data_IF_389287805667
#
_entry.id   IF_389287805667
#
_cell.length_a   1.000
_cell.length_b   1.000
_cell.length_c   1.000
_cell.angle_alpha   90.00
_cell.angle_beta   90.00
_cell.angle_gamma   90.00
#
_symmetry.space_group_name_H-M   'P 1'
#
loop_
_entity.id
_entity.type
_entity.pdbx_description
1 polymer ?
#
# COMPACT_ATOMS: atom_id res chain seq x y z
N UNK A 1 10.33 -0.95 9.96
CA UNK A 1 9.22 0.54 9.45
C UNK A 1 11.02 1.26 9.41
N UNK A 2 11.09 2.28 8.50
CA UNK A 2 12.07 2.78 8.45
C UNK A 2 12.17 4.18 9.26
N UNK A 3 13.30 3.83 10.10
CA UNK A 3 13.13 5.11 11.48
C UNK A 3 13.28 6.46 11.45
N UNK A 4 13.12 6.97 9.97
CA UNK A 4 13.22 7.82 9.54
C UNK A 4 12.20 8.44 9.32
N UNK A 5 10.88 7.65 9.24
CA UNK A 5 9.32 7.79 8.58
C UNK A 5 8.94 9.40 9.03
N UNK A 6 8.71 9.89 10.20
CA UNK A 6 8.28 10.58 10.91
C UNK A 6 8.75 11.83 10.59
N UNK A 7 10.15 12.17 10.61
CA UNK A 7 10.84 13.31 10.62
C UNK A 7 10.68 13.28 8.90
N UNK A 8 10.80 12.88 7.94
CA UNK A 8 10.75 12.65 6.46
C UNK A 8 8.95 13.70 6.26
N UNK A 9 8.01 12.77 6.94
CA UNK A 9 6.48 13.30 6.88
C UNK A 9 6.08 14.55 6.86
N UNK A 10 7.02 15.18 8.13
CA UNK A 10 6.34 16.66 8.63
C UNK A 10 7.97 17.23 7.99
N UNK A 11 8.59 17.28 7.12
CA UNK A 11 9.93 18.25 6.55
C UNK A 11 9.17 18.56 5.09
N UNK A 12 8.82 19.46 5.23
CA UNK A 12 8.12 20.79 3.64
C UNK A 12 9.22 20.00 2.58
N UNK A 13 10.44 19.79 2.68
CA UNK A 13 11.32 19.22 1.86
C UNK A 13 10.84 18.04 1.03
N UNK A 14 10.65 17.05 1.93
CA UNK A 14 10.47 15.80 1.56
C UNK A 14 8.58 15.01 1.42
N UNK A 15 7.84 16.51 1.74
CA UNK A 15 6.48 16.05 2.14
C UNK A 15 5.87 17.06 1.35
N UNK A 16 4.59 17.02 0.56
CA UNK A 16 4.11 18.05 0.30
C UNK A 16 2.79 18.66 1.56
N UNK A 17 2.46 17.99 2.54
CA UNK A 17 1.96 18.11 4.15
C UNK A 17 0.81 18.51 3.97
N UNK A 18 -0.25 18.14 3.03
CA UNK A 18 -1.67 18.47 2.88
C UNK A 18 -2.45 18.34 4.07
N UNK A 19 -3.41 19.06 4.59
CA UNK A 19 -4.04 19.09 5.11
C UNK A 19 -5.67 18.68 4.67
N UNK A 20 -6.74 18.12 5.05
CA UNK A 20 -8.45 18.07 4.63
C UNK A 20 -8.81 19.44 5.28
N UNK A 21 -10.16 19.70 4.46
CA UNK A 21 -10.81 20.94 4.97
C UNK A 21 -11.23 20.45 6.36
N UNK A 22 -11.68 21.44 7.30
CA UNK A 22 -12.71 21.21 9.06
C UNK A 22 -13.87 20.00 8.93
N UNK A 23 -13.55 19.02 9.06
CA UNK A 23 -14.23 18.18 9.02
C UNK A 23 -15.67 18.14 10.33
N UNK A 24 -16.92 18.29 9.83
CA UNK A 24 -17.87 18.11 10.61
C UNK A 24 -17.65 17.41 12.03
N UNK A 25 -17.67 16.29 10.94
CA UNK A 25 -18.01 14.80 11.79
C UNK A 25 -16.65 14.56 12.84
N UNK A 26 -15.66 15.19 12.78
CA UNK A 26 -14.51 15.43 13.44
C UNK A 26 -14.45 16.18 14.31
N UNK A 27 -15.04 17.21 14.86
CA UNK A 27 -15.20 18.53 15.24
C UNK A 27 -14.28 19.33 14.68
N UNK A 28 -14.79 19.61 13.23
CA UNK A 28 -13.93 20.52 12.37
C UNK A 28 -12.20 20.88 12.60
N UNK A 29 -11.95 19.58 13.06
CA UNK A 29 -10.80 19.44 12.85
C UNK A 29 -10.35 19.17 11.64
N UNK A 30 -8.88 19.75 11.01
CA UNK A 30 -7.91 19.59 9.74
C UNK A 30 -7.18 18.36 9.82
N UNK A 31 -7.66 17.22 9.28
CA UNK A 31 -6.21 16.13 9.22
C UNK A 31 -5.27 16.19 8.48
N UNK A 32 -3.86 15.92 9.05
CA UNK A 32 -2.73 16.10 8.21
C UNK A 32 -2.98 14.63 7.33
N UNK A 33 -2.59 14.84 5.87
CA UNK A 33 -2.60 14.47 4.90
C UNK A 33 -1.18 14.05 4.03
N UNK A 34 -0.16 13.69 4.98
CA UNK A 34 1.26 13.55 4.21
C UNK A 34 1.26 12.81 2.47
N UNK A 35 1.53 13.56 1.61
CA UNK A 35 2.35 12.53 0.70
C UNK A 35 3.75 12.71 0.41
N UNK A 36 4.21 12.25 0.32
CA UNK A 36 5.72 12.05 -0.28
C UNK A 36 6.05 13.04 -1.56
N UNK A 37 7.16 13.93 -1.69
CA UNK A 37 7.86 15.13 -2.31
C UNK A 37 9.07 14.41 -2.87
N UNK A 38 9.55 13.38 -2.85
CA UNK A 38 10.69 12.71 -3.88
C UNK A 38 10.50 11.72 -4.64
N UNK A 39 12.07 11.23 -5.17
CA UNK A 39 11.69 10.18 -5.76
C UNK A 39 11.30 8.76 -5.03
N UNK A 40 10.07 8.12 -6.03
CA UNK A 40 9.42 6.79 -5.34
C UNK A 40 8.12 7.53 -4.27
N UNK A 41 8.27 8.88 -4.50
CA UNK A 41 6.96 9.43 -3.77
C UNK A 41 6.48 8.95 -2.64
N UNK A 42 5.22 8.35 -2.49
CA UNK A 42 4.86 7.87 -1.08
C UNK A 42 5.29 6.41 -0.89
N UNK A 43 5.93 5.74 -2.49
CA UNK A 43 6.54 4.09 -1.41
C UNK A 43 7.84 4.79 -0.96
N UNK A 44 8.09 5.20 -0.89
CA UNK A 44 9.65 5.94 -0.29
C UNK A 44 10.00 6.28 1.20
N UNK A 45 8.37 6.55 1.77
CA UNK A 45 8.36 7.06 3.13
C UNK A 45 6.85 6.23 3.87
N UNK A 46 6.54 4.70 3.22
CA UNK A 46 5.11 4.29 3.57
C UNK A 46 6.07 3.40 5.19
N UNK A 47 5.34 2.66 5.68
CA UNK A 47 4.95 2.11 6.31
C UNK A 47 5.79 0.25 6.04
N UNK A 48 5.96 0.57 4.89
CA UNK A 48 6.40 -1.33 3.74
C UNK A 48 5.29 -2.34 4.02
N UNK A 49 3.78 -2.00 4.64
CA UNK A 49 3.18 -2.98 4.54
C UNK A 49 2.43 -3.00 3.42
N UNK A 50 2.84 -5.07 3.08
CA UNK A 50 2.02 -4.85 1.44
C UNK A 50 1.06 -5.74 1.75
N UNK A 51 -0.21 -5.33 1.73
CA UNK A 51 -1.48 -5.91 1.02
C UNK A 51 -1.94 -5.89 0.42
N UNK A 52 -2.19 -7.22 -0.49
CA UNK A 52 -3.04 -7.04 -1.99
C UNK A 52 -4.74 -6.55 -1.74
N UNK A 53 -5.72 -6.59 -0.73
CA UNK A 53 -7.18 -6.71 -0.59
C UNK A 53 -7.27 -7.87 -0.44
N UNK A 54 -8.80 -7.52 -0.18
CA UNK A 54 -9.42 -9.06 -0.05
C UNK A 54 -10.09 -9.43 -1.79
N UNK A 55 -9.99 -10.48 -2.12
CA UNK A 55 -10.64 -11.23 -3.49
C UNK A 55 -12.27 -10.44 -3.82
N UNK A 56 -12.89 -10.00 -2.65
CA UNK A 56 -14.10 -9.60 -2.66
C UNK A 56 -13.86 -7.72 -2.94
N UNK A 57 -12.93 -7.52 -3.06
CA UNK A 57 -12.84 -5.67 -2.96
C UNK A 57 -12.65 -6.01 -4.64
N UNK A 58 -11.61 -7.10 -5.02
CA UNK A 58 -11.72 -7.06 -7.02
C UNK A 58 -13.46 -7.58 -7.50
N UNK A 59 -14.09 -7.89 -6.88
CA UNK A 59 -15.42 -8.82 -7.42
C UNK A 59 -15.97 -7.63 -7.82
N UNK A 60 -16.55 -6.99 -6.23
CA UNK A 60 -17.07 -5.69 -6.49
C UNK A 60 -16.49 -4.97 -7.31
N UNK A 61 -15.62 -4.53 -7.60
CA UNK A 61 -15.23 -3.45 -8.80
C UNK A 61 -15.89 -4.34 -10.25
N UNK A 62 -15.28 -5.54 -10.36
CA UNK A 62 -16.37 -6.37 -11.78
C UNK A 62 -17.95 -6.22 -11.86
N UNK A 63 -18.24 -5.95 -10.61
CA UNK A 63 -19.41 -5.52 -10.42
C UNK A 63 -19.96 -4.63 -11.42
N UNK A 64 -18.98 -3.47 -11.02
CA UNK A 64 -19.38 -2.21 -11.22
C UNK A 64 -18.73 -1.89 -12.85
N UNK A 65 -19.22 -2.72 -13.52
CA UNK A 65 -18.52 -3.00 -15.00
C UNK A 65 -17.18 -2.95 -15.37
N UNK A 66 -16.39 -3.30 -14.16
CA UNK A 66 -14.42 -3.39 -14.72
C UNK A 66 -14.56 -4.94 -14.67
N UNK A 67 -15.26 -5.68 -15.45
CA UNK A 67 -14.73 -6.89 -15.42
C UNK A 67 -13.30 -8.12 -15.51
N UNK A 68 -12.36 -6.77 -16.38
CA UNK A 68 -11.07 -7.59 -16.63
C UNK A 68 -10.13 -7.37 -14.67
N UNK A 69 -10.72 -6.76 -14.02
CA UNK A 69 -10.63 -6.27 -12.96
C UNK A 69 -11.08 -6.93 -11.29
N UNK A 70 -11.98 -8.66 -11.78
CA UNK A 70 -11.75 -9.24 -10.83
C UNK A 70 -10.94 -10.20 -10.49
N UNK A 71 -10.63 -10.81 -9.39
CA UNK A 71 -9.83 -11.49 -8.74
C UNK A 71 -9.05 -12.35 -9.13
N UNK A 72 -9.40 -12.75 -10.29
CA UNK A 72 -8.86 -13.71 -10.90
C UNK A 72 -8.11 -13.33 -11.95
N UNK A 73 -8.61 -12.08 -12.70
CA UNK A 73 -8.03 -11.42 -13.38
C UNK A 73 -6.26 -11.23 -13.10
N UNK A 74 -6.63 -10.45 -12.19
CA UNK A 74 -5.51 -9.60 -10.85
C UNK A 74 -4.43 -10.39 -10.42
N UNK A 75 -4.83 -11.78 -10.38
CA UNK A 75 -3.98 -12.56 -9.60
C UNK A 75 -2.41 -12.68 -10.11
N UNK A 76 -2.44 -12.93 -11.46
CA UNK A 76 -1.59 -13.04 -12.49
C UNK A 76 -0.17 -11.86 -11.96
N UNK A 77 -0.77 -10.71 -12.15
CA UNK A 77 -0.51 -9.06 -11.80
C UNK A 77 0.59 -9.28 -10.52
N UNK A 78 -0.50 -9.76 -9.22
CA UNK A 78 0.38 -9.38 -7.96
C UNK A 78 1.12 -10.47 -8.34
N UNK A 79 1.36 -11.52 -8.55
CA UNK A 79 2.40 -12.83 -8.53
C UNK A 79 3.89 -12.33 -9.71
N UNK A 80 3.31 -11.31 -10.78
CA UNK A 80 4.55 -10.80 -11.31
C UNK A 80 5.10 -9.64 -10.71
N UNK A 81 4.77 -8.85 -10.20
CA UNK A 81 5.05 -7.64 -9.00
C UNK A 81 6.25 -8.39 -8.00
N UNK A 82 5.57 -9.43 -7.12
CA UNK A 82 6.36 -9.56 -6.05
C UNK A 82 7.67 -10.84 -6.25
N UNK A 83 8.41 -10.68 -5.33
CA UNK A 83 9.11 -12.00 -5.07
C UNK A 83 8.76 -12.14 -3.04
N UNK A 84 7.86 -13.58 -3.22
CA UNK A 84 7.41 -13.61 -1.54
C UNK A 84 8.41 -14.67 -1.19
N UNK A 85 9.10 -14.39 0.71
CA UNK A 85 10.11 -14.92 1.16
C UNK A 85 9.70 -16.68 1.25
N UNK A 86 8.66 -16.92 1.53
CA UNK A 86 8.03 -18.28 1.60
C UNK A 86 7.68 -19.69 0.28
N UNK A 87 8.02 -19.30 -0.41
CA UNK A 87 8.04 -19.64 -1.68
C UNK A 87 6.95 -19.61 -2.80
N UNK A 88 6.70 -20.22 -3.71
CA UNK A 88 5.76 -19.85 -4.83
C UNK A 88 4.23 -20.99 -4.21
N UNK A 89 3.16 -19.83 -4.64
CA UNK A 89 2.27 -21.08 -4.00
C UNK A 89 0.82 -20.56 -5.31
N UNK A 90 -0.20 -20.91 -5.07
CA UNK A 90 -1.52 -20.61 -5.98
C UNK A 90 -1.53 -19.13 -5.89
N UNK A 91 -1.16 -18.24 -4.93
CA UNK A 91 -1.40 -17.02 -5.09
C UNK A 91 0.31 -15.89 -4.84
N UNK A 92 0.98 -16.74 -4.60
CA UNK A 92 2.64 -15.73 -4.45
C UNK A 92 3.25 -16.38 -5.46
N UNK A 93 3.60 -15.04 -5.69
CA UNK A 93 5.14 -15.28 -7.15
C UNK A 93 6.07 -15.30 -6.17
N UNK A 94 7.51 -15.62 -7.28
CA UNK A 94 8.71 -15.83 -6.43
C UNK A 94 9.98 -14.90 -7.45
N UNK A 95 9.52 -14.80 -8.84
CA UNK A 95 10.19 -13.73 -9.30
C UNK A 95 10.11 -12.45 -9.99
N UNK A 96 8.95 -11.74 -8.82
CA UNK A 96 8.98 -10.45 -9.63
C UNK A 96 9.56 -9.61 -8.60
N UNK A 97 10.23 -8.35 -9.05
CA UNK A 97 10.85 -7.26 -8.50
C UNK A 97 10.88 -6.63 -7.50
N UNK A 98 9.76 -6.93 -6.60
CA UNK A 98 9.77 -6.36 -5.61
C UNK A 98 9.83 -7.48 -4.46
N UNK A 99 10.65 -7.24 -3.87
CA UNK A 99 10.77 -8.31 -2.25
C UNK A 99 9.49 -8.22 -1.66
N UNK A 100 9.18 -9.50 -0.97
CA UNK A 100 8.27 -9.46 -0.18
C UNK A 100 8.49 -10.40 1.33
N UNK A 101 8.32 -9.82 2.57
CA UNK A 101 9.37 -10.85 3.40
C UNK A 101 7.93 -10.92 4.38
N UNK A 102 7.63 -12.03 4.75
CA UNK A 102 7.09 -12.31 6.42
C UNK A 102 7.92 -11.74 7.16
N UNK A 103 7.19 -11.21 8.06
CA UNK A 103 7.55 -10.60 9.18
C UNK A 103 7.33 -11.77 10.32
N UNK A 104 8.96 -11.89 10.92
CA UNK A 104 9.78 -12.79 11.45
C UNK A 104 9.24 -12.53 12.94
N UNK A 105 8.24 -11.26 13.36
CA UNK A 105 7.85 -11.24 14.64
C UNK A 105 6.92 -12.12 14.92
N UNK A 106 6.85 -13.06 16.29
CA UNK A 106 5.80 -13.70 16.40
C UNK A 106 4.97 -13.37 17.60
N UNK A 107 4.88 -12.33 17.31
CA UNK A 107 4.23 -11.68 19.22
C UNK A 107 2.42 -11.34 17.88
N UNK A 108 1.66 -11.74 18.86
CA UNK A 108 0.34 -11.79 18.13
C UNK A 108 -0.06 -10.26 18.14
#
# INVERSE_FOLDING_TARGET
MPLAILYTMHDPKYNYKYYSEPEPHLHNRKLFCPRGKMIGGCSAHNGMVFVRGNPNDYERWASFGLKDWSYEKVLPYFKKIETWSEGENEYRGVNGILPVNQSKNKNP
#
